data_IF_563091463479
#
_entry.id   IF_563091463479
#
_cell.length_a   1.000
_cell.length_b   1.000
_cell.length_c   1.000
_cell.angle_alpha   90.00
_cell.angle_beta   90.00
_cell.angle_gamma   90.00
#
_symmetry.space_group_name_H-M   'P 1'
#
loop_
_entity.id
_entity.type
_entity.pdbx_description
1 polymer ?
#
# COMPACT_ATOMS: atom_id res chain seq x y z
N UNK A 1 17.59 12.24 -7.76
CA UNK A 1 16.13 12.52 -7.46
C UNK A 1 15.17 13.73 -8.54
N UNK A 2 14.90 13.45 -9.85
CA UNK A 2 14.34 14.34 -10.70
C UNK A 2 12.39 14.54 -9.61
N UNK A 3 12.17 15.32 -10.91
CA UNK A 3 11.17 16.10 -9.52
C UNK A 3 10.01 14.98 -9.94
N UNK A 4 9.68 14.21 -11.36
CA UNK A 4 8.95 13.12 -11.53
C UNK A 4 8.94 11.92 -10.40
N UNK A 5 10.60 11.46 -10.39
CA UNK A 5 10.62 10.44 -8.95
C UNK A 5 10.29 11.00 -8.07
N UNK A 6 10.12 12.29 -7.40
CA UNK A 6 9.85 12.88 -5.91
C UNK A 6 8.31 12.71 -6.06
N UNK A 7 7.61 13.04 -7.33
CA UNK A 7 6.12 12.97 -6.97
C UNK A 7 5.79 11.48 -7.11
N UNK A 8 6.30 10.65 -7.63
CA UNK A 8 5.94 8.85 -7.82
C UNK A 8 6.17 8.43 -6.21
N UNK A 9 7.21 9.29 -5.80
CA UNK A 9 7.21 8.79 -4.16
C UNK A 9 6.55 8.97 -3.22
N UNK A 10 5.91 10.56 -3.16
CA UNK A 10 5.24 11.31 -2.68
C UNK A 10 3.29 10.32 -3.21
N UNK A 11 3.11 9.75 -3.83
CA UNK A 11 2.00 9.15 -4.28
C UNK A 11 1.95 8.05 -4.29
N UNK A 12 2.90 7.53 -3.94
CA UNK A 12 3.00 5.89 -3.52
C UNK A 12 3.20 6.08 -2.03
N UNK A 13 3.68 6.85 -1.41
CA UNK A 13 3.21 7.01 0.17
C UNK A 13 1.98 7.36 0.81
N UNK A 14 1.42 8.39 0.05
CA UNK A 14 -0.16 8.88 -0.16
C UNK A 14 -0.78 6.98 -0.53
N UNK A 15 -0.53 6.40 -1.08
CA UNK A 15 -1.04 5.48 -1.55
C UNK A 15 -1.39 4.59 -0.72
N UNK A 16 -0.10 4.39 -0.15
CA UNK A 16 0.49 3.19 1.13
C UNK A 16 -0.86 3.48 2.42
N UNK A 17 -0.68 4.81 3.07
CA UNK A 17 -1.58 5.41 4.36
C UNK A 17 -2.97 5.07 3.80
N UNK A 18 -3.13 5.38 2.82
CA UNK A 18 -4.82 4.97 2.37
C UNK A 18 -5.08 3.64 2.36
N UNK A 19 -4.42 2.13 1.53
CA UNK A 19 -4.38 1.09 2.09
C UNK A 19 -4.59 0.46 3.05
N UNK A 20 -3.31 1.12 3.94
CA UNK A 20 -3.24 0.68 5.73
C UNK A 20 -4.51 1.01 6.57
N UNK A 21 -5.13 2.31 6.63
CA UNK A 21 -6.21 3.01 7.04
C UNK A 21 -7.34 2.02 6.40
N UNK A 22 -7.51 1.33 5.06
CA UNK A 22 -8.35 0.22 4.16
C UNK A 22 -7.96 -0.93 5.09
N UNK A 23 -6.81 -1.16 5.40
CA UNK A 23 -6.90 -2.50 6.03
C UNK A 23 -6.86 -2.15 7.57
N UNK A 24 -7.34 -1.96 7.95
CA UNK A 24 -7.56 -1.13 9.36
C UNK A 24 -9.22 -1.22 9.50
N UNK A 25 -10.03 -0.86 8.36
CA UNK A 25 -11.31 -0.85 8.60
C UNK A 25 -11.52 -2.24 8.69
N UNK A 26 -11.00 -2.64 7.32
CA UNK A 26 -10.53 -4.53 6.94
C UNK A 26 -10.65 -5.35 8.10
N UNK A 27 -10.11 -4.82 9.70
CA UNK A 27 -10.02 -6.22 10.42
C UNK A 27 -11.46 -5.67 11.39
N UNK A 28 -11.88 -5.20 11.16
CA UNK A 28 -13.49 -4.92 12.12
C UNK A 28 -13.86 -6.06 11.88
N UNK A 29 -15.10 -6.84 13.15
CA UNK A 29 -15.50 -7.85 12.72
C UNK A 29 -16.81 -7.63 11.89
N UNK A 30 -17.33 -8.67 10.84
CA UNK A 30 -18.11 -8.12 9.72
C UNK A 30 -19.36 -9.38 9.83
N UNK A 31 -20.17 -9.66 9.47
CA UNK A 31 -21.54 -10.54 9.18
C UNK A 31 -20.84 -11.36 8.54
N UNK A 32 -21.15 -12.85 9.10
CA UNK A 32 -20.88 -14.35 8.89
C UNK A 32 -21.12 -14.30 6.56
N UNK A 33 -21.62 -13.43 6.25
CA UNK A 33 -21.89 -13.37 4.70
C UNK A 33 -21.18 -12.51 4.48
N UNK A 34 -20.29 -11.91 4.73
CA UNK A 34 -19.32 -10.74 4.39
C UNK A 34 -18.01 -10.95 4.05
N UNK A 35 -17.61 -12.17 5.08
CA UNK A 35 -16.83 -12.75 5.78
C UNK A 35 -15.37 -12.67 4.42
N UNK A 36 -16.19 -13.73 3.62
CA UNK A 36 -15.31 -13.91 2.43
C UNK A 36 -14.97 -12.61 1.53
N UNK A 37 -16.19 -12.16 1.23
CA UNK A 37 -15.70 -11.41 0.47
C UNK A 37 -14.60 -9.58 0.64
N UNK A 38 -14.69 -10.05 1.92
CA UNK A 38 -13.85 -8.73 3.26
C UNK A 38 -12.27 -9.53 3.16
N UNK A 39 -12.73 -10.68 3.32
CA UNK A 39 -11.04 -11.72 3.67
C UNK A 39 -10.43 -11.68 2.31
N UNK A 40 -10.66 -11.19 0.72
CA UNK A 40 -10.23 -11.27 -0.28
C UNK A 40 -9.74 -10.13 -0.57
N UNK A 41 -10.57 -8.87 -0.12
CA UNK A 41 -10.34 -7.12 0.06
C UNK A 41 -9.42 -7.23 1.32
N UNK A 42 -9.10 -8.17 2.23
CA UNK A 42 -7.83 -7.76 2.83
C UNK A 42 -6.61 -8.41 2.76
N UNK A 43 -6.67 -9.44 1.52
CA UNK A 43 -5.46 -10.07 0.89
C UNK A 43 -4.71 -9.43 -0.37
N UNK A 44 -5.82 -8.87 -0.72
CA UNK A 44 -5.48 -7.64 -2.02
C UNK A 44 -4.89 -6.63 -1.38
N UNK A 45 -5.44 -5.57 -0.18
CA UNK A 45 -4.90 -4.72 0.12
C UNK A 45 -3.54 -5.14 0.79
N UNK A 46 -3.66 -6.26 1.80
CA UNK A 46 -2.04 -6.80 1.98
C UNK A 46 -1.07 -6.26 0.82
N UNK A 47 -1.45 -7.67 -0.29
CA UNK A 47 -0.67 -7.75 -1.35
C UNK A 47 -0.14 -6.02 -2.28
N UNK A 48 -0.85 -5.24 -2.08
CA UNK A 48 -1.06 -3.65 -2.89
C UNK A 48 -0.12 -3.25 -1.76
N UNK A 49 -0.25 -3.42 -0.46
CA UNK A 49 0.92 -2.24 0.72
C UNK A 49 2.15 -2.83 0.32
N UNK A 50 2.12 -4.39 0.09
CA UNK A 50 3.90 -4.86 -0.03
C UNK A 50 4.63 -4.30 -1.20
N UNK A 51 3.69 -3.85 -2.72
CA UNK A 51 4.26 -3.99 -3.30
C UNK A 51 4.31 -2.22 -3.68
N UNK A 52 4.00 -1.70 -2.81
CA UNK A 52 4.25 -0.18 -2.93
C UNK A 52 5.22 0.36 -1.81
N UNK A 53 5.04 -0.95 -0.71
CA UNK A 53 6.67 -0.68 0.14
C UNK A 53 8.07 -0.93 -0.94
N UNK A 54 7.54 -1.90 -1.30
CA UNK A 54 8.86 -2.29 -2.19
C UNK A 54 8.85 -1.67 -3.47
N UNK A 55 8.33 -0.56 -4.58
CA UNK A 55 8.33 0.25 -5.21
C UNK A 55 9.17 1.77 -4.63
N UNK A 56 8.51 2.11 -3.05
CA UNK A 56 9.19 3.07 -2.06
C UNK A 56 10.49 2.61 -1.79
N UNK A 57 10.57 1.63 -1.36
CA UNK A 57 12.23 0.80 -1.31
C UNK A 57 13.33 1.10 -2.94
N UNK A 58 12.15 0.91 -4.07
CA UNK A 58 13.51 0.88 -4.91
C UNK A 58 13.75 2.25 -5.64
N UNK A 59 12.89 3.13 -5.18
CA UNK A 59 12.66 4.25 -5.45
C UNK A 59 13.75 5.44 -4.33
N UNK A 60 13.97 4.88 -3.14
CA UNK A 60 14.40 5.48 -2.43
C UNK A 60 16.12 5.10 -2.28
N UNK A 61 16.05 3.24 -2.67
CA UNK A 61 17.57 2.64 -2.94
C UNK A 61 18.26 3.45 -3.73
N UNK A 62 17.50 3.63 -5.29
CA UNK A 62 18.47 4.36 -6.22
C UNK A 62 19.16 5.77 -5.81
N UNK A 63 18.87 5.81 -4.56
CA UNK A 63 19.55 7.36 -4.25
C UNK A 63 21.12 6.89 -3.67
N UNK A 64 21.23 5.48 -3.18
CA UNK A 64 22.37 5.47 -2.38
C UNK A 64 23.44 5.07 -3.25
N UNK A 65 22.95 4.79 -4.54
CA UNK A 65 23.69 4.12 -5.43
C UNK A 65 24.62 5.14 -6.77
N UNK A 66 24.49 6.43 -6.36
CA UNK A 66 24.81 7.19 -7.67
C UNK A 66 25.59 8.30 -6.96
#
# INVERSE_FOLDING_TARGET
>A
MTKLEREMLNYYKRSLELYEARLEVLKKPYKKSEVQLMSAERDLVRKKIKEFKLKIGELAGTLEGS
#
